data_IF_488544256086
#
_entry.id   IF_488544256086
#
_cell.length_a   1.000
_cell.length_b   1.000
_cell.length_c   1.000
_cell.angle_alpha   90.00
_cell.angle_beta   90.00
_cell.angle_gamma   90.00
#
_symmetry.space_group_name_H-M   'P 1'
#
loop_
_entity.id
_entity.type
_entity.pdbx_description
1 polymer ?
#
# COMPACT_ATOMS: atom_id res chain seq x y z
N UNK A 1 18.03 2.62 -30.28
CA UNK A 1 16.70 3.60 -29.50
C UNK A 1 15.90 2.43 -30.21
N UNK A 2 14.99 1.77 -29.44
CA UNK A 2 13.86 1.52 -29.45
C UNK A 2 12.56 1.96 -28.66
N UNK A 3 11.71 1.93 -29.55
CA UNK A 3 10.02 2.36 -29.66
C UNK A 3 9.70 1.59 -28.63
N UNK A 4 9.35 2.16 -27.22
CA UNK A 4 8.20 1.15 -26.39
C UNK A 4 7.11 1.50 -27.28
N UNK A 5 6.52 0.42 -27.68
CA UNK A 5 5.48 0.40 -28.50
C UNK A 5 3.68 0.81 -27.84
N UNK A 6 2.52 1.22 -28.29
CA UNK A 6 1.63 1.54 -27.35
C UNK A 6 0.72 0.02 -26.69
N UNK A 7 1.67 -1.28 -26.41
CA UNK A 7 1.29 -2.10 -25.63
C UNK A 7 1.62 -1.77 -24.47
N UNK A 8 2.68 -1.29 -23.62
CA UNK A 8 3.35 -0.64 -22.73
C UNK A 8 2.10 0.33 -22.13
N UNK A 9 1.72 1.43 -22.89
CA UNK A 9 1.17 2.19 -22.38
C UNK A 9 -0.81 1.77 -22.10
N UNK A 10 -0.89 0.85 -22.91
CA UNK A 10 -2.31 -0.28 -22.59
C UNK A 10 -2.17 -1.04 -21.43
N UNK A 11 -1.05 -1.84 -21.37
CA UNK A 11 -0.60 -2.25 -20.03
C UNK A 11 -0.86 -1.51 -18.74
N UNK A 12 -0.44 -0.25 -18.81
CA UNK A 12 -0.37 0.61 -17.74
C UNK A 12 -1.67 1.40 -17.53
N UNK A 13 -2.76 1.42 -18.13
CA UNK A 13 -3.88 2.35 -18.30
C UNK A 13 -4.06 2.47 -16.50
N UNK A 14 -4.24 1.52 -16.04
CA UNK A 14 -4.58 1.79 -14.75
C UNK A 14 -3.20 1.89 -13.47
N UNK A 15 -2.30 2.48 -14.30
CA UNK A 15 -0.90 2.77 -13.51
C UNK A 15 -1.75 4.35 -12.53
N UNK A 16 -1.09 4.31 -11.45
CA UNK A 16 -1.67 5.80 -10.96
C UNK A 16 -3.21 5.97 -10.70
N UNK A 17 -3.96 5.23 -10.86
CA UNK A 17 -5.70 5.30 -10.62
C UNK A 17 -5.54 4.48 -9.45
N UNK A 18 -6.88 5.08 -8.66
CA UNK A 18 -7.35 4.78 -7.42
C UNK A 18 -8.00 2.89 -7.80
N UNK A 19 -8.15 2.04 -7.10
CA UNK A 19 -8.53 0.70 -7.30
C UNK A 19 -9.84 0.29 -7.38
N UNK A 20 -10.70 1.36 -6.00
CA UNK A 20 -11.77 1.45 -5.77
C UNK A 20 -12.62 1.82 -6.72
N UNK A 21 -12.42 3.08 -7.74
CA UNK A 21 -12.75 4.29 -8.20
C UNK A 21 -12.85 3.51 -10.02
N UNK A 22 -11.56 2.38 -9.95
CA UNK A 22 -11.56 1.39 -11.35
C UNK A 22 -12.23 -0.07 -11.09
N UNK A 23 -12.80 -0.35 -10.34
CA UNK A 23 -13.63 -1.32 -9.98
C UNK A 23 -12.75 -2.97 -9.67
N UNK A 24 -11.10 -2.49 -9.92
CA UNK A 24 -10.14 -3.10 -9.82
C UNK A 24 -10.38 -4.32 -8.27
N UNK A 25 -10.56 -3.18 -7.40
CA UNK A 25 -11.02 -3.77 -5.70
C UNK A 25 -11.90 -4.57 -6.09
N UNK A 26 -13.11 -5.50 -6.85
CA UNK A 26 -13.56 -6.30 -6.63
C UNK A 26 -13.33 -7.90 -7.24
N UNK A 27 -11.84 -7.62 -8.24
CA UNK A 27 -10.90 -9.25 -8.23
C UNK A 27 -9.60 -8.95 -7.60
N UNK A 28 -9.35 -7.76 -6.65
CA UNK A 28 -8.26 -7.62 -5.48
C UNK A 28 -8.56 -8.96 -4.65
N UNK A 29 -7.22 -9.47 -4.19
CA UNK A 29 -6.80 -9.96 -3.15
C UNK A 29 -5.70 -9.67 -2.25
N UNK A 30 -5.25 -10.09 -1.13
CA UNK A 30 -4.38 -9.64 -0.59
C UNK A 30 -3.20 -11.65 -1.02
N UNK A 31 -2.37 -10.42 -1.16
CA UNK A 31 -1.41 -11.75 -1.60
C UNK A 31 0.36 -11.53 -0.41
N UNK A 32 0.25 -10.52 0.39
CA UNK A 32 1.08 -10.42 1.18
C UNK A 32 0.35 -9.56 2.46
N UNK A 33 1.06 -9.33 3.21
CA UNK A 33 0.52 -8.82 4.71
C UNK A 33 1.49 -9.14 5.69
N UNK A 34 1.86 -8.01 6.20
CA UNK A 34 2.88 -8.24 7.26
C UNK A 34 2.30 -7.07 8.99
N UNK A 35 2.20 -7.12 9.68
CA UNK A 35 1.95 -6.72 11.16
C UNK A 35 2.65 -6.55 11.97
N UNK A 36 3.17 -5.35 12.12
CA UNK A 36 3.93 -4.77 13.58
C UNK A 36 3.14 -4.14 14.73
N UNK A 37 3.29 -4.85 15.60
CA UNK A 37 2.55 -4.52 17.12
C UNK A 37 3.86 -3.82 18.09
N UNK A 38 2.73 -2.97 18.83
CA UNK A 38 3.97 -2.36 20.40
C UNK A 38 3.20 -2.12 21.29
N UNK A 39 4.09 -1.70 22.48
CA UNK A 39 2.94 -1.14 23.64
C UNK A 39 3.57 0.16 23.94
N UNK A 40 2.24 1.08 23.24
CA UNK A 40 2.89 2.32 24.08
C UNK A 40 3.12 2.59 25.81
N UNK A 41 4.32 3.23 25.47
CA UNK A 41 3.91 3.44 27.37
C UNK A 41 3.78 4.68 28.07
N UNK A 42 3.86 5.82 27.24
CA UNK A 42 3.44 7.22 27.09
C UNK A 42 2.16 6.97 27.01
N UNK A 43 0.89 6.47 26.26
CA UNK A 43 -0.49 6.22 26.35
C UNK A 43 -0.89 5.50 26.68
N UNK A 44 -0.46 4.21 27.17
CA UNK A 44 -0.59 2.93 28.27
C UNK A 44 -1.53 2.44 26.69
N UNK A 45 -1.44 1.79 25.64
CA UNK A 45 -2.05 1.37 24.64
C UNK A 45 -1.34 0.57 24.02
N UNK A 46 -1.87 -1.05 23.39
CA UNK A 46 -1.17 -1.80 22.13
C UNK A 46 -1.55 -1.31 21.32
N UNK A 47 -0.85 -0.78 20.56
CA UNK A 47 -0.93 -0.37 18.62
C UNK A 47 -0.43 -1.62 17.80
N UNK A 48 -1.13 -1.44 16.88
CA UNK A 48 -0.57 -2.48 15.69
C UNK A 48 -0.56 -1.75 14.13
N UNK A 49 0.31 -2.04 13.33
CA UNK A 49 0.10 -1.22 11.83
C UNK A 49 0.36 -2.66 11.10
N UNK A 50 -0.79 -2.73 10.16
CA UNK A 50 -0.64 -4.09 8.91
C UNK A 50 -0.52 -3.53 7.76
N UNK A 51 0.26 -3.38 7.17
CA UNK A 51 0.89 -3.61 5.48
C UNK A 51 0.32 -4.46 4.88
N UNK A 52 -0.94 -4.38 3.81
CA UNK A 52 -0.97 -5.47 3.24
C UNK A 52 -0.95 -5.37 1.72
N UNK A 53 -0.43 -5.97 0.55
CA UNK A 53 -0.10 -6.16 -0.93
C UNK A 53 -1.53 -7.01 -1.18
N UNK A 54 -1.85 -5.72 -1.84
CA UNK A 54 -3.20 -6.39 -2.92
C UNK A 54 -3.05 -6.58 -4.38
N UNK A 55 -3.24 -7.78 -5.12
CA UNK A 55 -3.11 -8.02 -6.45
C UNK A 55 -4.93 -8.12 -6.76
N UNK A 56 -4.82 -7.79 -8.03
CA UNK A 56 -6.13 -8.26 -8.78
C UNK A 56 -5.81 -8.23 -10.03
N UNK A 57 -6.57 -9.64 -10.32
CA UNK A 57 -6.39 -10.46 -10.91
C UNK A 57 -7.00 -10.17 -12.59
N UNK A 58 -8.38 -9.17 -12.46
CA UNK A 58 -9.12 -8.51 -13.35
C UNK A 58 -8.48 -7.19 -14.20
N UNK A 59 -7.74 -6.56 -13.43
CA UNK A 59 -6.94 -5.51 -13.69
C UNK A 59 -5.34 -5.65 -14.14
N UNK A 60 -4.79 -6.59 -13.29
CA UNK A 60 -3.22 -6.80 -13.69
C UNK A 60 -2.12 -5.77 -12.71
N UNK A 61 -3.04 -5.30 -11.41
CA UNK A 61 -2.30 -4.15 -10.76
C UNK A 61 -2.12 -4.88 -9.54
N UNK A 62 -1.46 -4.23 -8.93
CA UNK A 62 -0.94 -4.68 -7.21
C UNK A 62 -1.21 -3.03 -6.66
N UNK A 63 -1.63 -2.93 -5.30
CA UNK A 63 -1.47 -1.89 -4.19
C UNK A 63 -1.46 -2.15 -2.78
N UNK A 64 -0.97 -0.89 -2.19
CA UNK A 64 -0.50 -0.94 -1.02
C UNK A 64 -1.71 -0.60 -0.30
N UNK A 65 -2.30 -1.54 0.75
CA UNK A 65 -3.49 -0.94 2.10
C UNK A 65 -2.76 -1.00 3.49
N UNK A 66 -2.92 0.32 4.33
CA UNK A 66 -2.37 0.18 5.49
C UNK A 66 -3.87 -0.16 6.11
N UNK A 67 -3.69 -0.61 7.67
CA UNK A 67 -4.95 -0.34 8.46
C UNK A 67 -3.91 -0.23 9.58
N UNK A 68 -4.51 0.58 10.52
CA UNK A 68 -3.88 1.13 12.38
C UNK A 68 -4.49 0.81 12.96
N UNK A 69 -4.85 -0.03 14.03
CA UNK A 69 -5.96 0.40 14.95
C UNK A 69 -5.61 1.67 16.00
N UNK A 70 -4.69 2.60 15.51
CA UNK A 70 -4.62 3.95 16.33
C UNK A 70 -5.60 4.38 16.46
N UNK A 71 -5.81 4.80 17.91
CA UNK A 71 -7.14 5.98 18.01
C UNK A 71 -6.83 7.53 17.61
N UNK A 72 -7.53 7.77 16.83
CA UNK A 72 -7.47 9.22 15.52
C UNK A 72 -7.03 10.04 16.48
N UNK A 73 -7.20 10.77 17.72
CA UNK A 73 -6.79 11.42 17.96
C UNK A 73 -5.25 11.57 19.27
N UNK A 74 -4.48 10.54 18.92
CA UNK A 74 -3.38 9.92 18.98
C UNK A 74 -2.40 9.49 17.87
N UNK A 75 -2.66 10.34 16.73
CA UNK A 75 -2.26 9.55 15.51
C UNK A 75 -2.21 10.84 14.63
N UNK A 76 -0.36 10.77 14.52
CA UNK A 76 -0.01 11.74 13.73
C UNK A 76 0.14 11.85 12.52
N UNK A 77 0.30 10.49 12.39
CA UNK A 77 0.28 10.05 10.40
C UNK A 77 0.38 8.25 10.05
N UNK A 78 0.14 8.05 8.88
CA UNK A 78 0.47 6.99 8.04
C UNK A 78 0.72 7.94 6.76
N UNK A 79 1.79 7.04 5.93
CA UNK A 79 2.22 6.87 5.07
C UNK A 79 2.47 5.29 4.89
N UNK A 80 2.18 4.97 3.53
CA UNK A 80 2.75 3.43 2.43
C UNK A 80 2.72 4.44 1.19
N UNK A 81 4.14 3.47 0.57
CA UNK A 81 4.26 3.27 -0.45
C UNK A 81 4.32 1.85 -0.67
N UNK A 82 4.01 2.08 -2.45
CA UNK A 82 3.78 0.94 -3.07
C UNK A 82 4.77 0.71 -4.54
N UNK A 83 5.56 -0.24 -4.51
CA UNK A 83 7.03 -0.18 -5.68
C UNK A 83 6.68 -1.37 -6.25
N UNK A 84 7.36 -0.71 -7.48
CA UNK A 84 7.34 -1.85 -8.60
C UNK A 84 9.26 -2.18 -8.79
N UNK A 85 9.41 -3.51 -8.58
CA UNK A 85 10.72 -3.93 -8.80
C UNK A 85 11.68 -3.63 -10.49
N UNK A 86 10.83 -3.28 -11.00
CA UNK A 86 11.47 -3.73 -12.30
C UNK A 86 11.87 -2.18 -12.77
N UNK A 87 11.64 -1.13 -12.67
CA UNK A 87 11.57 0.05 -13.09
C UNK A 87 11.28 0.86 -11.96
N UNK A 88 11.91 0.74 -10.37
CA UNK A 88 11.32 1.45 -9.01
C UNK A 88 10.23 2.66 -8.73
N UNK A 89 9.80 2.26 -9.78
CA UNK A 89 7.92 3.60 -10.10
C UNK A 89 7.78 3.09 -8.37
N UNK A 90 6.88 3.83 -7.72
CA UNK A 90 6.21 4.11 -6.47
C UNK A 90 5.17 5.12 -6.76
N UNK A 91 4.44 4.85 -5.68
CA UNK A 91 3.42 5.46 -5.16
C UNK A 91 3.09 5.76 -3.85
N UNK A 92 2.82 6.58 -3.09
CA UNK A 92 2.67 7.00 -1.99
C UNK A 92 1.35 6.66 -1.96
N UNK A 93 0.53 6.42 -0.64
CA UNK A 93 -0.62 6.40 -0.23
C UNK A 93 -1.17 7.43 0.00
N UNK A 94 -2.32 8.35 -0.74
CA UNK A 94 -3.45 9.40 -1.05
C UNK A 94 -5.02 9.17 -0.25
N UNK A 95 -4.96 8.11 -0.53
CA UNK A 95 -6.69 8.04 -0.20
C UNK A 95 -6.89 7.41 1.26
N UNK A 96 -7.45 7.72 1.99
CA UNK A 96 -8.58 7.36 3.03
C UNK A 96 -9.82 6.47 2.44
N UNK A 97 -9.86 5.02 2.96
CA UNK A 97 -11.38 4.46 2.52
C UNK A 97 -12.45 4.66 3.74
N UNK A 98 -12.18 5.68 4.70
CA UNK A 98 -13.06 6.27 5.42
C UNK A 98 -13.24 5.29 6.81
N UNK A 99 -12.80 4.31 6.96
CA UNK A 99 -12.03 3.40 7.99
C UNK A 99 -10.53 4.07 8.30
N UNK A 100 -9.96 3.45 8.64
CA UNK A 100 -8.56 3.64 9.36
C UNK A 100 -7.66 3.52 8.29
N UNK A 101 -7.90 3.55 7.19
CA UNK A 101 -7.31 2.15 6.29
C UNK A 101 -6.67 3.26 5.14
N UNK A 102 -5.42 3.06 4.75
CA UNK A 102 -5.24 3.99 3.55
C UNK A 102 -4.73 3.46 2.72
N UNK A 103 -5.27 3.65 1.14
CA UNK A 103 -4.82 3.38 -0.26
C UNK A 103 -3.56 3.71 -0.53
N UNK A 104 -2.67 3.08 -1.59
CA UNK A 104 -1.72 3.69 -2.70
C UNK A 104 -3.01 3.45 -4.12
N UNK A 105 -2.59 4.44 -4.81
CA UNK A 105 -3.03 4.40 -6.07
C UNK A 105 -2.14 3.10 -6.67
N UNK A 106 -2.52 2.27 -7.88
CA UNK A 106 -2.51 0.94 -8.70
C UNK A 106 -0.76 1.32 -9.28
N UNK A 107 -0.24 0.15 -9.47
CA UNK A 107 0.94 0.00 -10.26
C UNK A 107 0.44 -1.56 -10.90
N UNK A 108 0.75 -1.43 -12.02
CA UNK A 108 0.66 -2.52 -13.14
C UNK A 108 1.67 -3.46 -13.06
N UNK A 109 1.41 -4.65 -12.81
CA UNK A 109 2.45 -5.82 -11.78
C UNK A 109 2.73 -7.00 -13.05
N UNK A 110 2.23 -6.87 -14.02
CA UNK A 110 1.72 -7.86 -15.31
C UNK A 110 3.65 -8.30 -15.83
N UNK A 111 3.84 -9.17 -15.68
CA UNK A 111 5.29 -10.08 -15.34
C UNK A 111 6.56 -9.17 -14.65
N UNK A 112 6.19 -8.36 -13.65
CA UNK A 112 6.84 -7.60 -12.60
C UNK A 112 6.46 -8.26 -11.73
N UNK A 113 7.19 -7.87 -10.37
CA UNK A 113 7.08 -8.18 -8.94
C UNK A 113 6.76 -6.53 -8.17
N UNK A 114 6.11 -6.58 -7.61
CA UNK A 114 5.90 -5.45 -6.61
C UNK A 114 6.01 -5.65 -4.86
N UNK A 115 5.97 -4.86 -4.38
CA UNK A 115 6.26 -4.94 -2.76
C UNK A 115 5.49 -3.82 -2.03
N UNK A 116 4.94 -3.67 -0.81
CA UNK A 116 3.97 -2.76 -0.09
C UNK A 116 5.06 -2.55 1.06
N UNK A 117 5.17 -1.15 1.10
CA UNK A 117 5.50 -0.37 2.64
C UNK A 117 4.55 0.10 3.31
N UNK A 118 4.75 -0.09 4.75
CA UNK A 118 3.60 1.05 5.35
C UNK A 118 4.64 1.73 6.51
N UNK A 119 4.20 2.43 6.97
CA UNK A 119 4.70 2.86 8.11
C UNK A 119 4.22 4.01 8.85
N UNK A 120 3.50 3.89 10.27
CA UNK A 120 2.68 4.86 11.32
C UNK A 120 3.69 5.58 12.34
N UNK A 121 2.67 6.45 12.52
CA UNK A 121 3.81 7.44 13.68
C UNK A 121 2.29 7.43 15.09
N UNK A 122 2.88 7.48 16.19
CA UNK A 122 1.80 7.31 16.91
C UNK A 122 2.31 8.22 18.13
N UNK A 123 1.61 9.77 18.59
CA UNK A 123 2.20 11.07 18.69
C UNK A 123 3.36 11.37 18.27
N UNK A 124 4.52 12.14 19.01
CA UNK A 124 5.64 12.40 18.73
C UNK A 124 6.61 11.17 19.18
N UNK A 125 6.48 10.06 19.71
CA UNK A 125 6.98 8.55 19.71
C UNK A 125 7.57 8.58 18.42
N UNK A 126 8.94 8.16 18.50
CA UNK A 126 9.42 7.89 17.21
C UNK A 126 9.91 6.78 16.46
N UNK A 127 8.16 5.42 16.67
CA UNK A 127 7.98 4.54 16.99
C UNK A 127 7.47 4.25 15.01
N UNK A 128 8.24 4.30 13.95
CA UNK A 128 8.37 4.47 12.61
C UNK A 128 8.06 2.26 12.80
N UNK A 129 6.45 2.25 12.67
CA UNK A 129 5.73 0.84 12.41
C UNK A 129 5.95 0.35 11.17
N UNK A 130 7.34 -0.34 10.19
CA UNK A 130 7.82 -0.79 9.14
C UNK A 130 7.31 -1.99 8.58
N UNK A 131 6.00 -2.19 7.84
CA UNK A 131 6.27 -3.40 7.54
C UNK A 131 5.95 -3.15 5.64
N UNK A 132 6.59 -4.16 5.47
CA UNK A 132 7.14 -4.19 3.87
C UNK A 132 7.46 -5.91 3.34
N UNK A 133 6.17 -6.25 2.76
CA UNK A 133 5.82 -7.59 1.82
C UNK A 133 6.86 -8.07 1.06
N UNK A 134 7.08 -9.36 0.86
CA UNK A 134 7.80 -9.95 0.01
C UNK A 134 7.27 -9.55 -1.54
N UNK A 135 8.21 -10.04 -2.22
CA UNK A 135 7.65 -10.07 -3.49
C UNK A 135 6.99 -11.60 -4.22
N UNK A 136 5.96 -11.39 -4.80
CA UNK A 136 5.22 -12.46 -5.47
C UNK A 136 5.63 -12.86 -6.26
#
# INVERSE_FOLDING_TARGET
MGFTGPADAADRKWDGKDPVYSGCMSTGRVVHKKTDTYYSSRYHLHVSVTASLWYSTGCRTVWAMVDANVPTDKWTGMGCNIWRNSDMKHYTCNRKTGTREMLSPMLNDKNTTGFATAWSYVGDDPHEMFARTGSY
#
